data_IF_265480583964
#
_entry.id   IF_265480583964
#
_cell.length_a   1.000
_cell.length_b   1.000
_cell.length_c   1.000
_cell.angle_alpha   90.00
_cell.angle_beta   90.00
_cell.angle_gamma   90.00
#
_symmetry.space_group_name_H-M   'P 1'
#
loop_
_entity.id
_entity.type
_entity.pdbx_description
1 polymer ?
#
# COMPACT_ATOMS: atom_id res chain seq x y z
N UNK A 1 -22.73 35.39 -14.75
CA UNK A 1 -24.06 34.29 -14.84
C UNK A 1 -24.10 33.97 -12.89
N UNK A 2 -25.52 34.50 -12.61
CA UNK A 2 -25.87 34.48 -10.99
C UNK A 2 -25.33 32.93 -10.67
N UNK A 3 -24.53 32.86 -9.75
CA UNK A 3 -23.87 30.86 -9.59
C UNK A 3 -25.42 30.52 -8.56
N UNK A 4 -26.02 29.54 -8.99
CA UNK A 4 -27.08 28.41 -8.68
C UNK A 4 -26.49 28.23 -6.76
N UNK A 5 -27.14 28.97 -6.42
CA UNK A 5 -26.80 28.81 -4.68
C UNK A 5 -27.31 27.32 -4.27
N UNK A 6 -28.30 26.49 -4.78
CA UNK A 6 -28.78 25.49 -4.86
C UNK A 6 -28.14 24.46 -5.24
N UNK A 7 -27.23 24.20 -6.11
CA UNK A 7 -26.16 23.68 -6.57
C UNK A 7 -25.00 23.29 -6.07
N UNK A 8 -25.08 21.36 -6.22
CA UNK A 8 -23.93 21.11 -4.61
C UNK A 8 -22.49 21.77 -5.06
N UNK A 9 -22.12 22.45 -4.22
CA UNK A 9 -20.72 22.88 -4.06
C UNK A 9 -19.91 21.59 -4.75
N UNK A 10 -19.02 21.89 -5.88
CA UNK A 10 -17.80 21.05 -6.11
C UNK A 10 -16.92 21.37 -5.99
N UNK A 11 -16.26 20.30 -5.00
CA UNK A 11 -15.31 21.02 -4.07
C UNK A 11 -13.73 20.24 -5.04
N UNK A 12 -13.62 20.41 -6.39
CA UNK A 12 -13.15 20.51 -7.08
C UNK A 12 -12.39 22.03 -7.57
N UNK A 13 -13.11 23.04 -7.78
CA UNK A 13 -13.21 24.33 -7.76
C UNK A 13 -11.72 25.20 -6.78
N UNK A 14 -10.82 25.35 -7.13
CA UNK A 14 -10.94 26.32 -8.62
C UNK A 14 -10.13 25.26 -9.41
N UNK A 15 -9.96 24.41 -9.26
CA UNK A 15 -8.77 23.35 -10.23
C UNK A 15 -9.88 22.34 -10.92
N UNK A 16 -10.92 22.75 -11.61
CA UNK A 16 -11.69 21.97 -12.28
C UNK A 16 -10.84 21.08 -13.44
N UNK A 17 -10.31 22.04 -14.58
CA UNK A 17 -9.50 22.20 -15.42
C UNK A 17 -8.24 20.96 -15.00
N UNK A 18 -8.11 20.52 -13.92
CA UNK A 18 -6.89 19.53 -13.77
C UNK A 18 -6.77 18.57 -14.18
N UNK A 19 -5.33 17.87 -15.04
CA UNK A 19 -4.94 17.19 -15.87
C UNK A 19 -4.36 16.02 -15.03
N UNK A 20 -4.76 14.82 -14.77
CA UNK A 20 -4.25 13.75 -13.91
C UNK A 20 -3.31 13.10 -15.05
N UNK A 21 -2.58 12.78 -14.27
CA UNK A 21 -1.43 12.08 -14.94
C UNK A 21 -2.09 10.63 -15.58
N UNK A 22 -1.11 10.54 -16.69
CA UNK A 22 -1.93 9.68 -18.25
C UNK A 22 -1.11 8.24 -18.28
N UNK A 23 -1.75 7.37 -18.12
CA UNK A 23 -0.59 5.89 -18.03
C UNK A 23 0.83 6.00 -19.36
N UNK A 24 0.59 7.07 -19.84
CA UNK A 24 2.09 6.91 -20.94
C UNK A 24 3.30 7.60 -20.36
N UNK A 25 3.15 8.13 -19.20
CA UNK A 25 4.05 8.12 -18.12
C UNK A 25 5.05 7.15 -17.53
N UNK A 26 4.60 6.42 -17.48
CA UNK A 26 4.66 5.23 -16.89
C UNK A 26 5.59 4.16 -17.69
N UNK A 27 6.69 3.46 -17.28
CA UNK A 27 7.18 2.49 -17.77
C UNK A 27 6.27 1.28 -18.62
N UNK A 28 6.78 0.83 -19.72
CA UNK A 28 6.27 -0.59 -20.25
C UNK A 28 6.86 -1.32 -20.29
N UNK A 29 6.68 -2.72 -19.85
CA UNK A 29 7.81 -3.64 -20.08
C UNK A 29 7.02 -4.99 -21.63
N UNK A 30 7.56 -5.63 -21.53
CA UNK A 30 7.40 -6.41 -22.65
C UNK A 30 6.54 -7.43 -22.50
N UNK A 31 6.60 -8.17 -21.10
CA UNK A 31 5.92 -8.90 -20.57
C UNK A 31 4.19 -8.29 -20.26
N UNK A 32 3.71 -8.62 -20.96
CA UNK A 32 2.00 -7.96 -20.62
C UNK A 32 1.49 -8.43 -19.34
N UNK A 33 2.83 -9.27 -18.28
CA UNK A 33 1.64 -9.27 -17.29
C UNK A 33 0.81 -11.02 -16.87
N UNK A 34 1.86 -11.89 -17.79
CA UNK A 34 1.29 -13.02 -17.89
C UNK A 34 3.20 -13.81 -17.04
N UNK A 35 2.84 -14.40 -16.06
CA UNK A 35 3.58 -15.16 -15.37
C UNK A 35 4.43 -16.10 -16.90
N UNK A 36 5.69 -16.24 -16.75
CA UNK A 36 6.02 -17.11 -17.12
C UNK A 36 6.12 -18.54 -16.56
N UNK A 37 5.56 -19.91 -17.18
CA UNK A 37 5.48 -20.30 -16.25
C UNK A 37 6.90 -21.58 -17.40
N UNK A 38 7.94 -22.15 -16.24
CA UNK A 38 8.65 -22.64 -16.25
C UNK A 38 8.68 -24.64 -15.48
N UNK A 39 7.97 -25.42 -16.45
CA UNK A 39 7.44 -26.78 -16.37
C UNK A 39 8.18 -27.32 -15.37
N UNK A 40 9.91 -27.23 -16.12
CA UNK A 40 10.75 -27.96 -15.24
C UNK A 40 11.19 -27.79 -14.30
N UNK A 41 11.09 -26.20 -14.01
CA UNK A 41 11.29 -25.62 -12.64
C UNK A 41 10.19 -26.24 -11.62
N UNK A 42 9.06 -26.11 -11.96
CA UNK A 42 8.00 -26.67 -11.84
C UNK A 42 7.91 -28.23 -10.91
N UNK A 43 8.33 -28.83 -11.76
CA UNK A 43 8.53 -30.28 -11.70
C UNK A 43 9.49 -30.70 -10.67
N UNK A 44 10.63 -30.00 -10.85
CA UNK A 44 11.37 -30.59 -10.27
C UNK A 44 11.75 -29.92 -8.33
N UNK A 45 10.81 -28.90 -8.17
CA UNK A 45 10.72 -28.75 -7.04
C UNK A 45 9.42 -29.18 -6.42
N UNK A 46 8.35 -29.77 -7.25
CA UNK A 46 7.28 -30.57 -6.44
C UNK A 46 8.14 -31.88 -6.30
N UNK A 47 8.57 -32.85 -7.11
CA UNK A 47 10.47 -33.94 -6.89
C UNK A 47 10.65 -33.03 -5.62
N UNK A 48 11.44 -32.64 -5.50
CA UNK A 48 12.27 -32.23 -4.29
C UNK A 48 11.38 -31.77 -2.97
N UNK A 49 10.40 -31.35 -3.26
CA UNK A 49 9.33 -31.06 -2.16
C UNK A 49 8.97 -32.76 -1.25
N UNK A 50 8.71 -33.71 -2.13
CA UNK A 50 7.93 -34.81 -1.81
C UNK A 50 9.20 -35.56 -1.21
N UNK A 51 10.42 -35.44 -2.31
CA UNK A 51 11.69 -36.32 -1.45
C UNK A 51 11.97 -35.85 -0.32
N UNK A 52 11.84 -34.39 0.23
CA UNK A 52 12.28 -34.36 1.56
C UNK A 52 11.00 -34.18 2.79
N UNK A 53 9.81 -34.55 2.41
CA UNK A 53 8.70 -34.82 3.36
C UNK A 53 9.18 -36.67 3.69
N UNK A 54 8.99 -36.81 2.19
CA UNK A 54 9.13 -38.30 2.38
C UNK A 54 10.04 -38.95 3.58
N UNK A 55 11.17 -38.29 3.00
CA UNK A 55 12.92 -38.42 3.94
C UNK A 55 12.39 -37.89 5.59
N UNK A 56 11.94 -37.54 5.84
CA UNK A 56 11.27 -37.44 7.40
C UNK A 56 9.92 -37.71 7.62
N UNK A 57 9.82 -38.92 7.06
CA UNK A 57 8.46 -39.72 7.39
C UNK A 57 6.76 -39.13 7.09
N UNK A 58 7.13 -37.56 6.61
CA UNK A 58 5.93 -37.21 6.13
C UNK A 58 4.89 -37.81 4.87
N UNK A 59 4.13 -38.08 4.90
CA UNK A 59 3.45 -38.42 3.48
C UNK A 59 2.33 -37.51 3.02
N UNK A 60 2.68 -37.23 1.97
CA UNK A 60 1.54 -36.30 1.34
C UNK A 60 0.57 -37.06 0.26
N UNK A 61 -0.58 -36.98 -0.13
CA UNK A 61 -1.72 -37.31 -0.87
C UNK A 61 -1.78 -36.22 -2.48
N UNK A 62 -1.71 -35.37 -2.47
CA UNK A 62 -1.30 -34.76 -3.50
C UNK A 62 -0.63 -33.63 -3.15
N UNK A 63 0.16 -32.83 -4.34
CA UNK A 63 0.75 -31.77 -4.51
C UNK A 63 0.37 -31.12 -5.47
N UNK A 64 -0.03 -29.51 -5.80
CA UNK A 64 -0.58 -28.82 -7.41
C UNK A 64 0.06 -27.76 -6.26
N UNK A 65 0.88 -26.87 -7.91
CA UNK A 65 1.32 -25.75 -8.74
C UNK A 65 0.69 -24.88 -8.88
N UNK A 66 0.19 -23.45 -8.05
CA UNK A 66 -0.41 -22.23 -8.89
C UNK A 66 1.36 -21.09 -9.35
N UNK A 67 1.62 -20.80 -10.31
CA UNK A 67 2.36 -20.06 -10.77
C UNK A 67 2.20 -18.42 -10.79
N UNK A 68 2.27 -17.86 -9.52
CA UNK A 68 2.51 -16.33 -9.70
C UNK A 68 3.38 -15.65 -10.29
N UNK A 69 3.57 -14.02 -10.34
CA UNK A 69 4.54 -13.24 -11.33
C UNK A 69 5.82 -13.54 -10.37
N UNK A 70 5.97 -13.59 -9.23
CA UNK A 70 7.01 -13.57 -8.10
C UNK A 70 7.93 -14.88 -7.27
N UNK A 71 6.20 -15.61 -7.17
CA UNK A 71 6.43 -16.80 -6.47
C UNK A 71 5.28 -17.64 -6.75
N UNK A 72 5.98 -18.98 -6.76
CA UNK A 72 5.03 -20.22 -7.08
C UNK A 72 4.17 -21.13 -5.44
N UNK A 73 3.25 -21.19 -5.72
CA UNK A 73 2.71 -21.73 -4.19
C UNK A 73 2.55 -23.49 -4.44
N UNK A 74 2.82 -24.20 -4.17
CA UNK A 74 2.63 -25.67 -4.17
C UNK A 74 1.30 -25.30 -2.73
N UNK A 75 0.68 -26.47 -3.26
CA UNK A 75 -0.56 -26.16 -2.45
C UNK A 75 -0.72 -27.99 -1.76
N UNK A 76 -0.10 -28.69 -0.77
CA UNK A 76 0.00 -29.90 -0.42
C UNK A 76 -1.28 -30.21 0.58
N UNK A 77 -2.04 -31.83 -0.05
CA UNK A 77 -2.80 -32.17 0.88
C UNK A 77 -2.09 -33.25 1.37
N UNK A 78 -1.97 -33.26 2.56
CA UNK A 78 -1.43 -34.48 3.76
C UNK A 78 -1.76 -35.61 3.77
N UNK A 79 -1.34 -36.31 3.84
CA UNK A 79 -1.83 -38.06 4.37
C UNK A 79 -3.06 -37.76 5.84
N UNK A 80 -3.63 -38.85 5.70
CA UNK A 80 -4.45 -38.87 7.17
C UNK A 80 -3.34 -39.20 8.51
N UNK A 81 -3.73 -38.09 9.27
CA UNK A 81 -2.70 -38.42 10.86
C UNK A 81 -1.75 -37.51 10.52
N UNK A 82 -0.96 -37.16 9.53
CA UNK A 82 0.37 -35.93 9.10
C UNK A 82 -0.41 -34.40 10.20
N UNK A 83 0.74 -34.25 11.28
CA UNK A 83 0.64 -32.96 11.75
C UNK A 83 1.82 -32.02 11.12
N UNK A 84 0.43 -30.75 11.05
CA UNK A 84 0.98 -29.36 10.72
C UNK A 84 2.46 -29.21 11.33
N UNK A 85 2.60 -29.42 12.35
CA UNK A 85 4.12 -28.78 12.99
C UNK A 85 4.93 -29.45 12.29
N UNK A 86 4.84 -30.66 12.09
CA UNK A 86 6.03 -31.79 11.31
C UNK A 86 6.60 -30.86 10.28
N UNK A 87 5.30 -30.38 9.57
CA UNK A 87 5.76 -30.02 7.85
C UNK A 87 6.42 -28.66 8.28
N UNK A 88 5.77 -27.64 9.07
CA UNK A 88 6.46 -26.23 9.29
C UNK A 88 8.02 -26.10 9.79
N UNK A 89 8.31 -27.62 10.94
CA UNK A 89 9.24 -27.61 11.04
C UNK A 89 10.34 -28.24 10.12
N UNK A 90 9.84 -28.51 8.92
CA UNK A 90 11.02 -28.64 7.63
C UNK A 90 11.26 -27.63 7.06
N UNK A 91 10.89 -26.05 7.35
CA UNK A 91 10.68 -25.21 6.35
C UNK A 91 12.34 -25.18 6.04
N UNK A 92 13.37 -25.01 7.04
CA UNK A 92 14.59 -24.90 6.49
C UNK A 92 15.13 -25.90 5.71
N UNK A 93 14.55 -27.54 5.65
CA UNK A 93 15.38 -28.76 5.08
C UNK A 93 14.48 -28.11 3.91
N UNK A 94 13.73 -27.79 3.60
CA UNK A 94 12.61 -28.07 2.06
C UNK A 94 13.86 -26.94 1.70
N UNK A 95 13.91 -25.53 2.61
CA UNK A 95 14.33 -24.45 1.44
C UNK A 95 15.95 -24.95 1.04
N UNK A 96 16.34 -25.91 1.95
CA UNK A 96 18.16 -25.97 1.19
C UNK A 96 17.94 -26.93 0.03
N UNK A 97 16.92 -28.13 0.13
CA UNK A 97 16.57 -28.61 -0.92
C UNK A 97 15.95 -28.32 -2.31
N UNK A 98 15.81 -27.06 -1.70
CA UNK A 98 15.20 -25.98 -3.19
C UNK A 98 16.06 -25.27 -3.98
N UNK A 99 17.39 -24.75 -2.85
CA UNK A 99 18.39 -23.97 -2.70
C UNK A 99 17.66 -22.69 -2.68
N UNK A 100 16.54 -22.13 -1.99
CA UNK A 100 15.68 -20.75 -2.28
C UNK A 100 15.83 -19.74 -1.25
N UNK A 101 16.70 -19.00 -1.09
CA UNK A 101 16.79 -17.76 -0.32
C UNK A 101 15.51 -17.55 0.74
N UNK A 102 14.25 -18.36 0.56
CA UNK A 102 13.35 -17.86 1.55
C UNK A 102 11.84 -18.63 0.94
N UNK A 103 11.13 -19.75 1.75
CA UNK A 103 10.01 -20.10 1.06
C UNK A 103 9.63 -19.93 3.02
N UNK A 104 8.20 -19.88 2.09
CA UNK A 104 7.21 -19.53 3.24
C UNK A 104 6.12 -20.77 3.17
N UNK A 105 5.49 -21.12 4.66
CA UNK A 105 4.83 -22.37 4.74
C UNK A 105 3.31 -21.31 5.35
N UNK A 106 2.22 -21.78 4.46
CA UNK A 106 1.19 -21.54 5.17
C UNK A 106 0.51 -22.81 5.39
N UNK A 107 0.07 -22.91 6.55
CA UNK A 107 -0.52 -24.20 7.07
C UNK A 107 -1.59 -23.36 8.68
N UNK A 108 -2.96 -23.78 8.44
CA UNK A 108 -3.31 -24.35 6.86
C UNK A 108 -3.65 -22.82 6.07
N UNK A 109 -3.79 -22.95 4.97
CA UNK A 109 -4.60 -22.42 3.71
C UNK A 109 -5.62 -21.70 4.25
N UNK A 110 -6.28 -20.68 4.83
CA UNK A 110 -7.34 -20.30 5.15
C UNK A 110 -8.53 -20.81 4.01
N UNK A 111 -9.32 -21.66 4.98
CA UNK A 111 -10.37 -21.95 3.94
C UNK A 111 -10.29 -23.32 3.39
N UNK A 112 -9.34 -23.78 3.21
CA UNK A 112 -8.74 -24.85 2.61
C UNK A 112 -8.78 -26.78 3.38
N UNK A 113 -7.94 -26.46 4.25
CA UNK A 113 -8.05 -27.58 5.47
C UNK A 113 -6.10 -28.18 4.39
N UNK A 114 -5.53 -27.31 3.48
CA UNK A 114 -4.54 -27.67 2.97
C UNK A 114 -3.04 -26.86 3.36
N UNK A 115 -1.76 -26.85 2.87
CA UNK A 115 -0.79 -26.38 3.14
C UNK A 115 -0.20 -26.07 2.10
N UNK A 116 -0.13 -24.45 2.12
CA UNK A 116 0.56 -23.97 0.82
C UNK A 116 2.23 -23.85 1.40
N UNK A 117 3.02 -23.87 0.30
CA UNK A 117 4.60 -23.53 0.09
C UNK A 117 4.91 -22.69 -0.93
N UNK A 118 5.55 -21.75 -0.14
CA UNK A 118 5.75 -20.62 -1.55
C UNK A 118 6.96 -20.38 -1.70
N UNK A 119 7.22 -20.57 -2.94
CA UNK A 119 8.70 -20.62 -3.18
C UNK A 119 8.89 -19.48 -5.00
N UNK A 120 10.16 -18.74 -4.15
CA UNK A 120 10.21 -17.59 -5.11
C UNK A 120 10.54 -18.34 -6.37
N UNK A 121 10.35 -17.68 -7.50
CA UNK A 121 10.19 -17.99 -9.09
C UNK A 121 12.07 -17.68 -9.54
N UNK A 122 12.71 -17.82 -9.83
CA UNK A 122 14.31 -18.33 -10.51
C UNK A 122 14.18 -16.97 -11.25
N UNK A 123 13.33 -17.07 -11.98
CA UNK A 123 12.68 -15.77 -12.91
C UNK A 123 11.46 -15.13 -12.98
N UNK A 124 11.72 -13.99 -11.57
CA UNK A 124 10.22 -13.87 -11.31
C UNK A 124 9.92 -12.78 -13.04
N UNK A 125 8.75 -12.26 -12.81
CA UNK A 125 8.23 -11.73 -13.53
C UNK A 125 7.97 -10.57 -13.21
N UNK A 126 8.42 -9.00 -13.90
CA UNK A 126 8.06 -7.51 -13.16
C UNK A 126 6.88 -7.82 -13.81
N UNK A 127 5.99 -6.78 -12.55
CA UNK A 127 4.33 -6.59 -12.53
C UNK A 127 4.74 -4.77 -12.88
N UNK A 128 4.41 -4.24 -13.79
CA UNK A 128 4.56 -3.27 -14.15
C UNK A 128 2.92 -2.21 -13.52
N UNK A 129 3.56 -1.03 -13.06
CA UNK A 129 2.29 0.15 -12.51
C UNK A 129 1.62 0.30 -13.41
N UNK A 130 1.72 0.36 -14.29
CA UNK A 130 0.79 0.64 -15.68
C UNK A 130 0.03 -0.27 -16.01
N UNK A 131 0.34 -1.66 -15.58
CA UNK A 131 -0.52 -2.41 -16.06
C UNK A 131 -1.66 -2.92 -15.05
N UNK A 132 -1.09 -2.58 -13.82
CA UNK A 132 -1.92 -2.39 -12.45
C UNK A 132 -2.93 -1.56 -12.32
N UNK A 133 -2.39 -0.27 -12.72
CA UNK A 133 -3.63 0.84 -12.88
C UNK A 133 -4.48 1.20 -14.34
N UNK A 134 -3.74 0.33 -15.38
CA UNK A 134 -4.63 0.39 -16.70
C UNK A 134 -5.73 -0.81 -15.83
N UNK A 135 -5.73 -1.62 -15.04
CA UNK A 135 -6.93 -2.96 -14.36
C UNK A 135 -8.16 -1.91 -14.36
N UNK A 136 -9.22 -2.68 -14.84
CA UNK A 136 -10.69 -2.45 -14.47
C UNK A 136 -10.72 -2.32 -13.52
N UNK A 137 -10.00 -3.11 -12.44
CA UNK A 137 -10.29 -3.29 -11.18
C UNK A 137 -10.26 -1.79 -10.10
N UNK A 138 -8.94 -1.57 -10.97
CA UNK A 138 -8.46 0.05 -10.63
C UNK A 138 -9.33 1.40 -11.20
N UNK A 139 -9.43 1.26 -12.27
CA UNK A 139 -10.29 2.18 -12.95
C UNK A 139 -11.70 2.29 -12.68
N UNK A 140 -12.47 1.79 -12.06
CA UNK A 140 -13.54 1.25 -11.96
C UNK A 140 -13.89 1.33 -10.18
N UNK A 141 -12.86 1.48 -9.60
CA UNK A 141 -12.48 1.11 -8.06
C UNK A 141 -13.99 2.69 -7.05
N UNK A 142 -14.24 2.51 -6.30
CA UNK A 142 -14.91 3.23 -5.77
C UNK A 142 -14.29 3.57 -4.09
N UNK A 143 -12.88 3.09 -4.26
CA UNK A 143 -12.21 3.24 -3.11
C UNK A 143 -12.17 4.73 -3.01
N UNK A 144 -12.33 5.30 -1.42
CA UNK A 144 -12.01 6.43 -1.11
C UNK A 144 -10.30 6.74 -1.38
N UNK A 145 -10.10 5.90 -1.29
CA UNK A 145 -7.96 6.11 -0.93
C UNK A 145 -7.53 4.98 -1.89
N UNK A 146 -7.33 4.52 -2.91
CA UNK A 146 -7.77 3.51 -3.11
C UNK A 146 -5.88 2.80 -3.50
N UNK A 147 -5.53 2.22 -3.19
CA UNK A 147 -3.97 1.68 -3.41
C UNK A 147 -3.92 0.57 -3.83
N UNK A 148 -3.22 0.41 -5.06
CA UNK A 148 -2.28 -0.75 -5.89
C UNK A 148 -1.32 -1.47 -5.69
N UNK A 149 -1.55 -2.15 -5.11
CA UNK A 149 -0.14 -2.91 -4.76
C UNK A 149 0.72 -3.89 -5.29
N UNK A 150 0.14 -4.58 -5.87
CA UNK A 150 0.78 -5.36 -7.07
C UNK A 150 -0.47 -6.65 -7.49
N UNK A 151 0.32 -7.76 -8.21
CA UNK A 151 -0.65 -8.81 -8.04
C UNK A 151 -0.26 -9.86 -7.45
N UNK A 152 -1.72 -10.99 -7.32
CA UNK A 152 -1.86 -12.04 -6.32
C UNK A 152 -0.99 -12.98 -7.39
N UNK A 153 -0.80 -14.57 -6.23
CA UNK A 153 -0.76 -15.38 -7.12
C UNK A 153 -1.52 -16.07 -8.26
N UNK A 154 -2.48 -15.79 -8.16
CA UNK A 154 -3.55 -15.95 -9.18
C UNK A 154 -3.29 -14.67 -10.42
N UNK A 155 -2.71 -14.31 -10.48
CA UNK A 155 -2.25 -12.97 -11.25
C UNK A 155 -3.54 -11.53 -11.11
N UNK A 156 -4.12 -11.61 -10.48
CA UNK A 156 -5.29 -10.72 -10.24
C UNK A 156 -4.61 -9.75 -9.36
N UNK A 157 -4.96 -8.53 -9.72
CA UNK A 157 -4.79 -7.05 -9.22
C UNK A 157 -5.10 -6.88 -7.74
N UNK A 158 -4.12 -6.69 -6.87
CA UNK A 158 -4.09 -6.59 -5.41
C UNK A 158 -4.46 -5.02 -5.10
N UNK A 159 -5.60 -4.55 -4.46
CA UNK A 159 -5.81 -3.48 -4.19
C UNK A 159 -6.39 -3.52 -2.18
N UNK A 160 -6.18 -1.85 -2.22
CA UNK A 160 -6.71 -1.91 -0.63
C UNK A 160 -6.98 -0.31 -0.62
N UNK A 161 -7.70 -0.12 0.37
CA UNK A 161 -8.56 1.25 0.81
C UNK A 161 -7.36 1.46 1.64
N UNK A 162 -6.91 2.84 1.90
CA UNK A 162 -5.91 3.56 2.66
C UNK A 162 -6.88 3.91 4.11
N UNK A 163 -8.01 4.51 3.52
CA UNK A 163 -8.79 4.68 4.95
C UNK A 163 -9.47 3.78 5.86
N UNK A 164 -9.37 2.57 5.11
CA UNK A 164 -9.49 1.34 5.64
C UNK A 164 -8.61 1.06 6.83
N UNK A 165 -7.24 1.06 5.97
CA UNK A 165 -5.92 0.99 7.04
C UNK A 165 -5.36 2.06 7.63
N UNK A 166 -6.12 2.48 8.50
CA UNK A 166 -5.05 4.39 8.89
C UNK A 166 -3.84 4.32 9.13
N UNK A 167 -3.32 2.81 9.73
CA UNK A 167 -1.63 3.51 9.92
C UNK A 167 -0.81 1.53 9.00
N UNK A 168 -0.36 2.27 8.04
CA UNK A 168 0.05 0.88 7.63
C UNK A 168 1.46 0.76 7.93
N UNK A 169 2.22 0.03 7.69
CA UNK A 169 3.52 -0.57 8.66
C UNK A 169 4.28 -1.24 7.54
N UNK A 170 5.20 -0.72 6.47
CA UNK A 170 5.91 -1.25 5.40
C UNK A 170 7.28 -1.50 5.87
N UNK A 171 8.18 -2.84 5.76
CA UNK A 171 8.80 -2.77 6.07
C UNK A 171 9.73 -3.56 5.14
N UNK A 172 11.52 -3.55 5.62
CA UNK A 172 12.06 -4.65 4.63
C UNK A 172 13.68 -4.36 4.15
N UNK A 173 14.16 -5.10 4.04
CA UNK A 173 15.69 -4.63 4.18
C UNK A 173 16.32 -4.30 3.14
N UNK A 174 17.50 -3.52 2.80
CA UNK A 174 17.80 -3.32 1.85
C UNK A 174 17.58 -4.01 0.96
N UNK A 175 16.99 -3.12 -0.82
CA UNK A 175 16.67 -4.14 -1.88
C UNK A 175 15.86 -5.11 -1.77
N UNK A 176 14.68 -5.31 -0.76
CA UNK A 176 13.57 -5.84 -0.99
C UNK A 176 12.53 -5.18 -1.37
N UNK A 177 12.32 -4.09 -1.57
CA UNK A 177 11.35 -3.46 -2.41
C UNK A 177 10.20 -2.28 -1.85
N UNK A 178 11.20 -1.81 -0.55
CA UNK A 178 10.55 -1.08 0.45
C UNK A 178 9.77 0.27 -0.46
N UNK A 179 11.25 1.02 -0.52
CA UNK A 179 10.88 2.59 -1.91
C UNK A 179 10.16 1.90 -2.84
N UNK A 180 10.47 0.95 -3.60
CA UNK A 180 9.17 0.69 -4.37
C UNK A 180 7.78 0.68 -4.00
N UNK A 181 7.30 -0.36 -3.00
CA UNK A 181 6.44 -0.03 -2.59
C UNK A 181 5.53 0.96 -2.28
N UNK A 182 6.63 1.94 -1.18
CA UNK A 182 6.50 3.40 -1.11
C UNK A 182 5.95 4.65 -2.33
N UNK A 183 6.48 4.20 -3.20
CA UNK A 183 6.35 5.11 -4.23
C UNK A 183 5.24 4.17 -5.37
N UNK A 184 5.00 3.27 -5.13
CA UNK A 184 3.26 2.46 -5.79
C UNK A 184 2.50 3.34 -4.75
N UNK A 185 2.46 3.06 -3.42
CA UNK A 185 1.30 3.59 -2.63
C UNK A 185 0.94 5.52 -3.52
N UNK A 186 2.01 6.09 -3.53
CA UNK A 186 2.18 7.33 -3.71
C UNK A 186 1.80 7.96 -4.98
N UNK A 187 2.06 6.78 -6.30
CA UNK A 187 1.53 6.70 -7.73
C UNK A 187 0.56 6.12 -7.83
N UNK A 188 0.01 5.76 -7.17
CA UNK A 188 -1.49 5.20 -7.19
C UNK A 188 -2.86 6.22 -6.74
N UNK A 189 -2.23 6.73 -6.03
CA UNK A 189 -3.00 8.02 -5.56
C UNK A 189 -3.10 9.35 -6.33
N UNK A 190 -1.60 9.42 -6.63
CA UNK A 190 -1.76 10.44 -7.74
C UNK A 190 -2.72 10.06 -8.76
N UNK A 191 -3.16 9.10 -9.56
CA UNK A 191 -3.69 8.76 -10.74
C UNK A 191 -5.19 8.59 -10.60
N UNK A 192 -5.44 8.48 -8.89
CA UNK A 192 -6.82 8.44 -8.82
C UNK A 192 -7.11 9.51 -8.03
N UNK A 193 -6.44 10.33 -7.52
CA UNK A 193 -7.55 11.73 -6.61
C UNK A 193 -6.64 12.84 -7.25
N UNK A 194 -7.79 14.07 -6.98
CA UNK A 194 -7.75 15.51 -7.23
C UNK A 194 -6.72 15.94 -5.97
N UNK A 195 -6.11 17.26 -6.67
CA UNK A 195 -5.08 17.62 -5.46
C UNK A 195 -6.08 18.51 -4.42
N UNK A 196 -7.07 18.91 -4.63
CA UNK A 196 -8.20 19.42 -3.84
C UNK A 196 -8.56 17.68 -2.80
N UNK A 197 -8.76 17.12 -3.01
CA UNK A 197 -9.35 15.49 -2.04
C UNK A 197 -8.21 14.93 -1.94
N UNK A 198 -7.01 15.44 -1.70
CA UNK A 198 -5.55 14.98 -1.18
C UNK A 198 -4.52 15.77 -1.23
N UNK A 199 -3.84 15.71 0.11
CA UNK A 199 -2.76 16.22 0.33
C UNK A 199 -1.72 15.41 1.17
N UNK A 200 -0.62 15.32 1.05
CA UNK A 200 0.60 14.02 1.04
C UNK A 200 1.42 15.07 2.56
N UNK A 201 1.85 14.62 3.10
CA UNK A 201 2.66 15.49 4.15
C UNK A 201 4.48 13.66 4.08
N UNK A 202 5.41 14.23 3.29
CA UNK A 202 6.53 13.64 2.78
C UNK A 202 7.83 13.65 4.21
N UNK A 203 8.01 13.10 4.88
CA UNK A 203 9.03 12.81 5.58
C UNK A 203 9.87 11.90 5.54
N UNK A 204 11.39 12.36 5.07
CA UNK A 204 12.75 11.71 4.47
C UNK A 204 13.93 12.52 4.87
N UNK A 205 14.30 11.45 6.24
CA UNK A 205 15.54 11.83 7.02
C UNK A 205 16.44 12.17 6.02
N UNK A 206 16.85 10.79 5.47
CA UNK A 206 17.61 10.53 4.48
C UNK A 206 18.28 11.31 3.42
N UNK A 207 16.83 12.35 2.81
CA UNK A 207 16.93 12.96 1.78
C UNK A 207 17.00 11.91 0.08
N UNK A 208 16.82 11.09 0.35
CA UNK A 208 17.17 10.51 -1.28
C UNK A 208 16.18 9.82 -1.74
N UNK A 209 14.81 9.20 -0.79
CA UNK A 209 13.46 8.80 -2.01
C UNK A 209 12.34 9.92 -1.86
N UNK A 210 12.28 10.46 -1.63
CA UNK A 210 10.79 11.68 -2.02
C UNK A 210 11.37 12.91 -2.59
N UNK A 211 12.83 13.13 -2.61
CA UNK A 211 12.85 14.48 -3.58
C UNK A 211 12.41 14.16 -4.89
N UNK A 212 12.08 13.15 -5.68
CA UNK A 212 11.41 13.20 -6.39
C UNK A 212 10.29 13.70 -6.88
N UNK A 213 9.34 14.13 -5.46
CA UNK A 213 8.18 14.42 -5.67
C UNK A 213 7.98 15.83 -5.45
N UNK A 214 8.96 17.19 -5.41
CA UNK A 214 9.08 18.89 -5.21
C UNK A 214 8.53 18.90 -6.27
N UNK A 215 8.33 18.36 -7.73
CA UNK A 215 7.36 19.14 -8.69
C UNK A 215 6.03 18.82 -8.67
N UNK A 216 5.49 18.25 -7.85
CA UNK A 216 4.06 17.90 -7.34
C UNK A 216 3.69 19.17 -6.06
N UNK A 217 4.56 19.37 -5.43
CA UNK A 217 4.10 19.85 -4.29
C UNK A 217 3.03 21.32 -4.10
N UNK A 218 3.00 22.25 -5.14
CA UNK A 218 1.99 23.26 -5.24
C UNK A 218 0.90 22.81 -5.26
N UNK A 219 0.49 21.27 -6.13
CA UNK A 219 -0.56 20.44 -6.27
C UNK A 219 -0.99 19.49 -4.87
N UNK A 220 -0.09 18.61 -4.52
CA UNK A 220 -0.46 17.90 -3.53
C UNK A 220 0.15 17.64 -1.92
N UNK A 221 0.92 19.11 -1.79
CA UNK A 221 1.90 18.53 -0.48
C UNK A 221 0.89 19.57 0.58
N UNK A 222 0.90 19.01 1.89
CA UNK A 222 0.22 19.91 2.71
C UNK A 222 1.16 21.06 3.16
N UNK A 223 0.64 22.10 3.11
CA UNK A 223 1.55 23.46 3.42
C UNK A 223 1.70 23.66 4.87
N UNK A 224 2.94 23.80 5.53
CA UNK A 224 3.43 23.73 7.05
C UNK A 224 3.38 25.65 6.84
N UNK A 225 2.62 26.26 7.75
CA UNK A 225 2.19 27.54 7.91
C UNK A 225 3.95 28.37 8.04
N UNK A 226 4.43 29.19 7.37
CA UNK A 226 5.33 30.02 8.22
C UNK A 226 7.04 28.89 7.44
N UNK A 227 6.57 28.55 6.42
CA UNK A 227 8.02 27.94 5.97
C UNK A 227 7.87 27.70 4.21
N UNK A 228 9.21 28.72 4.06
CA UNK A 228 9.28 28.43 2.73
C UNK A 228 10.46 27.83 2.49
N UNK A 229 10.30 26.85 2.81
CA UNK A 229 11.83 25.60 2.47
C UNK A 229 10.87 24.66 2.28
N UNK A 230 11.61 23.59 1.44
CA UNK A 230 11.44 22.44 0.76
C UNK A 230 10.30 21.56 1.18
N UNK A 231 9.30 21.26 0.28
CA UNK A 231 8.29 20.12 0.69
C UNK A 231 8.27 19.42 1.61
N UNK A 232 9.35 18.52 0.96
CA UNK A 232 10.20 17.02 1.68
C UNK A 232 10.69 17.50 2.81
N UNK A 233 10.25 16.94 4.01
CA UNK A 233 10.54 17.26 5.18
C UNK A 233 11.55 16.44 5.89
N UNK A 234 13.00 17.00 6.20
CA UNK A 234 14.39 15.98 6.37
C UNK A 234 14.51 16.88 7.39
N UNK A 235 14.97 17.67 8.08
CA UNK A 235 14.96 17.77 9.61
C UNK A 235 14.14 17.35 10.67
N UNK A 236 14.47 16.99 11.48
CA UNK A 236 13.81 16.18 12.74
C UNK A 236 13.45 16.76 13.63
N UNK A 237 13.54 18.45 13.64
CA UNK A 237 12.85 19.66 14.48
C UNK A 237 11.87 19.77 13.77
N UNK A 238 11.70 20.06 12.77
CA UNK A 238 10.77 20.20 11.78
C UNK A 238 9.51 19.41 11.09
N UNK A 239 10.08 18.13 11.30
CA UNK A 239 9.13 16.49 11.47
C UNK A 239 8.47 16.18 13.18
N UNK A 240 8.86 16.78 13.90
CA UNK A 240 8.35 17.14 15.46
C UNK A 240 7.45 18.05 15.31
N UNK A 241 7.54 19.41 14.79
CA UNK A 241 6.88 20.54 14.68
C UNK A 241 5.49 20.04 13.82
N UNK A 242 5.94 19.40 12.80
CA UNK A 242 4.70 19.08 11.67
C UNK A 242 3.95 17.77 12.27
N UNK A 243 4.55 16.93 13.04
CA UNK A 243 3.71 15.57 13.58
C UNK A 243 2.57 16.66 14.42
N UNK A 244 3.20 17.19 15.60
CA UNK A 244 2.65 18.03 16.65
C UNK A 244 1.43 19.00 15.36
N UNK A 245 1.67 19.34 14.74
CA UNK A 245 0.38 20.03 13.53
C UNK A 245 -0.30 19.47 13.51
N UNK A 246 -0.14 18.46 12.77
CA UNK A 246 -1.15 17.41 12.49
C UNK A 246 -2.02 16.88 13.67
N UNK A 247 -1.87 16.84 14.51
CA UNK A 247 -2.60 16.57 15.74
C UNK A 247 -3.32 17.78 16.38
N UNK A 248 -2.88 18.86 16.33
CA UNK A 248 -3.34 20.00 16.37
C UNK A 248 -4.41 20.01 15.30
N UNK A 249 -4.50 19.99 14.41
CA UNK A 249 -5.08 20.02 13.09
C UNK A 249 -6.66 18.52 13.18
N UNK A 250 -5.95 17.07 13.39
CA UNK A 250 -6.92 16.36 13.73
C UNK A 250 -8.27 16.75 14.48
N UNK A 251 -7.76 17.44 15.84
CA UNK A 251 -8.25 17.47 17.12
C UNK A 251 -9.53 18.60 16.36
N UNK A 252 -8.95 19.52 15.41
CA UNK A 252 -9.96 20.33 15.09
C UNK A 252 -10.80 19.98 13.96
N UNK A 253 -10.49 19.11 13.50
CA UNK A 253 -11.44 18.30 12.68
C UNK A 253 -12.58 17.41 13.30
N UNK A 254 -11.28 17.15 14.10
CA UNK A 254 -12.80 16.20 15.27
C UNK A 254 -13.72 17.29 15.87
N UNK A 255 -13.27 18.40 16.07
CA UNK A 255 -14.47 19.73 16.29
C UNK A 255 -15.34 19.86 15.38
N UNK A 256 -15.10 20.13 14.18
CA UNK A 256 -15.64 20.37 13.33
C UNK A 256 -16.67 19.46 12.81
N UNK A 257 -16.33 18.26 12.72
CA UNK A 257 -16.77 17.15 12.52
C UNK A 257 -18.12 16.97 13.92
N UNK A 258 -17.61 17.25 15.13
CA UNK A 258 -18.66 17.22 15.81
C UNK A 258 -19.81 18.07 15.85
N UNK A 259 -19.21 19.24 15.54
CA UNK A 259 -20.15 20.43 15.48
C UNK A 259 -21.02 20.16 14.24
N UNK A 260 -20.59 19.62 13.05
CA UNK A 260 -21.61 19.05 12.35
C UNK A 260 -22.28 17.92 12.02
N UNK A 261 -22.10 16.87 13.32
CA UNK A 261 -22.93 15.63 13.25
C UNK A 261 -22.44 14.80 12.83
N UNK A 262 -21.30 14.84 11.95
CA UNK A 262 -20.90 13.85 11.35
C UNK A 262 -19.92 13.10 11.94
N UNK A 263 -19.72 11.75 11.32
CA UNK A 263 -18.96 10.49 12.15
C UNK A 263 -17.70 10.41 11.11
N UNK A 264 -17.51 10.89 10.04
CA UNK A 264 -16.67 10.26 9.70
C UNK A 264 -16.44 11.82 8.33
N UNK A 265 -15.12 11.94 8.19
CA UNK A 265 -14.68 12.89 7.10
C UNK A 265 -15.73 12.78 5.40
N UNK A 266 -16.18 11.24 5.26
CA UNK A 266 -17.02 11.18 4.04
C UNK A 266 -18.45 11.63 3.99
N UNK A 267 -18.45 11.41 5.42
CA UNK A 267 -20.14 11.89 5.82
C UNK A 267 -19.94 13.52 6.12
N UNK A 268 -18.84 14.24 6.74
CA UNK A 268 -18.94 15.77 6.91
C UNK A 268 -18.39 16.09 5.37
N UNK A 269 -17.71 16.07 4.57
CA UNK A 269 -18.05 16.43 3.29
C UNK A 269 -19.41 16.24 2.36
N UNK A 270 -19.89 15.35 2.53
CA UNK A 270 -21.35 15.30 1.94
C UNK A 270 -22.05 16.19 2.43
N UNK A 271 -21.99 16.46 3.89
CA UNK A 271 -23.00 17.79 4.36
C UNK A 271 -22.60 19.22 3.46
N UNK A 272 -21.05 19.32 3.80
CA UNK A 272 -20.53 20.36 3.53
C UNK A 272 -20.89 20.60 1.49
N UNK A 273 -20.80 19.59 0.94
CA UNK A 273 -21.08 20.17 -0.83
C UNK A 273 -22.72 20.33 -0.81
N UNK A 274 -22.98 19.91 -0.08
CA UNK A 274 -24.88 20.03 -0.21
C UNK A 274 -25.80 20.82 0.46
N UNK A 275 -24.72 21.83 0.97
CA UNK A 275 -24.92 23.02 1.62
C UNK A 275 -25.77 22.44 3.29
N UNK A 276 -25.71 21.82 3.71
CA UNK A 276 -26.45 21.46 5.04
C UNK A 276 -25.37 21.84 6.60
N UNK A 277 -24.18 22.53 6.18
CA UNK A 277 -23.21 22.93 7.09
C UNK A 277 -23.02 24.90 7.22
N UNK A 278 -23.03 25.26 7.79
CA UNK A 278 -22.89 26.91 8.18
C UNK A 278 -21.75 27.30 8.36
N UNK A 279 -21.37 27.88 6.47
CA UNK A 279 -20.21 28.01 6.38
C UNK A 279 -19.48 29.15 7.51
N UNK A 280 -20.25 30.06 8.37
CA UNK A 280 -19.76 30.74 9.29
C UNK A 280 -19.47 30.08 10.84
N UNK A 281 -19.11 28.80 10.95
CA UNK A 281 -18.94 27.90 11.52
C UNK A 281 -17.20 27.40 11.31
N UNK A 282 -17.13 28.28 10.27
CA UNK A 282 -15.90 27.78 10.13
C UNK A 282 -15.49 26.10 8.80
N UNK A 283 -16.81 26.25 8.55
CA UNK A 283 -16.72 24.47 7.26
C UNK A 283 -16.07 24.47 6.61
N UNK A 284 -15.44 24.10 6.55
CA UNK A 284 -14.59 23.95 4.73
C UNK A 284 -14.85 22.35 3.88
N UNK A 285 -14.37 22.46 2.91
CA UNK A 285 -14.07 20.83 2.61
C UNK A 285 -13.14 20.22 3.12
N UNK A 286 -12.52 19.25 3.83
CA UNK A 286 -11.73 18.39 4.03
C UNK A 286 -10.96 17.64 2.99
N UNK A 287 -10.09 17.36 2.92
CA UNK A 287 -8.97 17.01 1.89
C UNK A 287 -8.91 15.50 2.91
N UNK A 288 -8.37 14.65 2.37
CA UNK A 288 -7.42 13.74 2.58
C UNK A 288 -5.93 14.18 3.22
N UNK A 289 -5.39 13.58 4.13
CA UNK A 289 -3.89 14.31 4.53
C UNK A 289 -3.41 12.25 4.59
N UNK A 290 -2.77 12.34 4.05
CA UNK A 290 -1.63 11.25 3.68
C UNK A 290 -0.20 11.42 4.46
N UNK A 291 0.17 10.58 5.67
CA UNK A 291 1.41 11.15 6.14
C UNK A 291 2.05 9.64 5.51
N UNK A 292 3.63 10.22 4.98
CA UNK A 292 4.33 9.01 4.70
C UNK A 292 5.72 9.15 5.29
N UNK A 293 5.95 8.38 6.06
CA UNK A 293 7.35 8.63 6.67
C UNK A 293 8.35 7.41 6.33
N UNK A 294 9.75 7.84 5.18
CA UNK A 294 10.44 6.82 5.05
C UNK A 294 11.58 6.73 6.50
N UNK A 295 12.06 5.69 6.52
CA UNK A 295 13.02 5.21 7.64
C UNK A 295 12.63 5.46 8.65
N UNK A 296 11.27 5.66 9.55
CA UNK A 296 10.56 5.24 10.65
C UNK A 296 11.71 5.30 11.87
N UNK A 297 12.43 4.23 11.61
CA UNK A 297 13.66 3.83 12.94
C UNK A 297 14.53 4.90 12.86
N UNK A 298 15.07 5.63 11.59
CA UNK A 298 15.92 6.48 12.00
C UNK A 298 15.06 7.50 13.02
N UNK A 299 14.13 7.92 13.13
CA UNK A 299 13.51 9.14 13.33
C UNK A 299 13.64 8.60 14.89
N UNK A 300 13.18 7.41 15.37
CA UNK A 300 12.87 6.47 16.63
C UNK A 300 14.26 7.23 17.26
N UNK A 301 15.38 6.20 17.03
CA UNK A 301 16.23 6.40 17.55
C UNK A 301 17.24 7.66 17.54
N UNK A 302 16.68 8.74 16.91
CA UNK A 302 17.63 10.30 17.23
C UNK A 302 16.48 10.88 18.12
N UNK A 303 15.15 10.75 17.72
CA UNK A 303 14.26 11.90 18.47
C UNK A 303 13.33 10.79 19.82
N UNK A 304 13.39 9.71 19.31
CA UNK A 304 12.97 8.60 20.24
C UNK A 304 11.22 9.42 20.97
N UNK A 305 10.96 9.84 22.33
CA UNK A 305 9.33 9.84 22.52
C UNK A 305 8.71 11.31 22.05
N UNK A 306 9.40 12.09 21.66
CA UNK A 306 8.73 13.57 20.90
C UNK A 306 8.23 12.98 19.57
N UNK A 307 8.96 11.88 18.36
CA UNK A 307 8.03 11.36 17.49
C UNK A 307 7.18 10.22 17.73
N UNK A 308 7.56 9.58 19.09
CA UNK A 308 6.25 8.50 19.73
C UNK A 308 5.25 9.10 19.58
N UNK A 309 4.73 10.28 20.17
CA UNK A 309 3.87 10.45 21.11
C UNK A 309 3.06 11.01 19.95
N UNK A 310 3.25 11.90 19.64
CA UNK A 310 2.42 12.56 17.82
C UNK A 310 1.64 11.84 17.43
N UNK A 311 2.19 10.17 17.04
CA UNK A 311 2.34 9.11 16.25
C UNK A 311 1.52 8.08 17.00
N UNK A 312 1.18 7.70 18.20
CA UNK A 312 0.57 6.99 19.06
C UNK A 312 -0.70 8.03 19.02
N UNK A 313 -0.88 8.85 19.38
CA UNK A 313 -2.05 9.92 18.93
C UNK A 313 -2.90 10.05 17.97
#
# INVERSE_FOLDING_TARGET
GEKDLSAPINPLEPWVKYHYPTLSLLKKYDNDGKPYIDMKEQTLNKNRIVEVLNSFGVQIRTITATVGPTITLYEITPAEGVKISRIRNLEDDIALSLAALGIRIIAPIPGKGTIGIEVPNAKPNIVSMESILNSRKFQETTMDLPIAIGKTITNEVFMADLTKIPHLLVAGATGQGKSVGLNTIITSLLYKKHPNELKFVLIDPKKVEFSMYNPIANHFMAKVPDDNEEPIITDVKKVIRTLNGLCKLMDMRYDLLKLAGAKNIKEYNNKYVNHKLRLTDGHEYMPYIVVIIDEFGDLIMTAGKEIEMPIAR
#
